data_IF_175945421576
#
_entry.id   IF_175945421576
#
_cell.length_a   1.000
_cell.length_b   1.000
_cell.length_c   1.000
_cell.angle_alpha   90.00
_cell.angle_beta   90.00
_cell.angle_gamma   90.00
#
_symmetry.space_group_name_H-M   'P 1'
#
loop_
_entity.id
_entity.type
_entity.pdbx_description
1 polymer ?
#
# COMPACT_ATOMS: atom_id res chain seq x y z
N UNK A 1 0.39 -28.36 -20.94
CA UNK A 1 -0.85 -27.34 -20.59
C UNK A 1 -0.18 -26.25 -20.73
N UNK A 2 -0.63 -25.37 -20.99
CA UNK A 2 -0.31 -23.66 -21.22
C UNK A 2 -1.15 -23.13 -20.19
N UNK A 3 -0.18 -22.64 -19.20
CA UNK A 3 -1.32 -22.11 -17.86
C UNK A 3 -0.94 -20.93 -18.72
N UNK A 4 -1.64 -20.45 -19.87
CA UNK A 4 -2.10 -18.87 -19.85
C UNK A 4 -2.36 -18.05 -18.66
N UNK A 5 -1.42 -17.35 -17.76
CA UNK A 5 -1.33 -16.61 -16.51
C UNK A 5 -1.95 -15.59 -17.33
N UNK A 6 -3.35 -15.04 -16.91
CA UNK A 6 -4.23 -14.10 -17.26
C UNK A 6 -3.69 -12.72 -16.27
N UNK A 7 -3.00 -13.38 -15.41
CA UNK A 7 -2.87 -11.95 -14.37
C UNK A 7 -1.55 -11.77 -14.13
N UNK A 8 -1.06 -10.15 -13.68
CA UNK A 8 0.52 -10.50 -13.71
C UNK A 8 1.06 -10.75 -12.38
N UNK A 9 -0.24 -11.45 -11.78
CA UNK A 9 0.43 -12.64 -10.91
C UNK A 9 -0.21 -13.94 -10.56
N UNK A 10 0.67 -14.23 -10.12
CA UNK A 10 0.55 -16.21 -10.47
C UNK A 10 -1.03 -16.52 -9.35
N UNK A 11 -0.98 -17.86 -10.17
CA UNK A 11 -2.36 -18.49 -9.07
C UNK A 11 -2.29 -18.18 -8.09
N UNK A 12 -1.06 -18.70 -7.49
CA UNK A 12 -0.79 -19.01 -5.82
C UNK A 12 -1.10 -17.71 -5.47
N UNK A 13 -0.27 -16.68 -5.69
CA UNK A 13 -0.50 -15.13 -5.24
C UNK A 13 -1.75 -14.55 -5.45
N UNK A 14 -2.58 -15.11 -6.52
CA UNK A 14 -4.07 -14.34 -7.01
C UNK A 14 -5.04 -15.33 -5.70
N UNK A 15 -4.82 -16.46 -5.30
CA UNK A 15 -5.51 -17.73 -4.54
C UNK A 15 -5.18 -17.09 -3.20
N UNK A 16 -4.09 -16.89 -2.46
CA UNK A 16 -3.22 -17.44 -1.22
C UNK A 16 -3.39 -15.74 -0.27
N UNK A 17 -3.28 -15.20 -1.74
CA UNK A 17 -3.01 -13.08 -1.11
C UNK A 17 -4.20 -12.58 -1.14
N UNK A 18 -4.38 -12.45 -2.39
CA UNK A 18 -5.70 -11.58 -2.96
C UNK A 18 -7.04 -12.04 -3.10
N UNK A 19 -7.74 -13.01 -3.23
CA UNK A 19 -8.96 -13.82 -3.42
C UNK A 19 -9.24 -14.04 -1.59
N UNK A 20 -7.89 -14.56 -0.97
CA UNK A 20 -8.49 -15.36 0.22
C UNK A 20 -8.34 -14.04 1.47
N UNK A 21 -7.95 -13.06 1.03
CA UNK A 21 -7.76 -11.53 1.82
C UNK A 21 -9.18 -10.77 1.85
N UNK A 22 -9.87 -10.84 0.12
CA UNK A 22 -11.19 -11.08 0.14
C UNK A 22 -12.22 -11.42 0.53
N UNK A 23 -12.20 -12.60 0.62
CA UNK A 23 -12.69 -13.53 1.36
C UNK A 23 -12.81 -13.53 2.80
N UNK A 24 -11.65 -13.55 3.05
CA UNK A 24 -12.21 -13.41 4.72
C UNK A 24 -12.71 -11.52 5.20
N UNK A 25 -12.57 -10.41 4.05
CA UNK A 25 -12.82 -9.13 4.92
C UNK A 25 -14.69 -9.84 4.02
N UNK A 26 -14.86 -9.77 3.25
CA UNK A 26 -16.15 -10.16 2.28
C UNK A 26 -17.37 -11.24 3.41
N UNK A 27 -16.85 -12.30 4.41
CA UNK A 27 -17.17 -12.67 5.55
C UNK A 27 -17.66 -11.98 6.88
N UNK A 28 -16.63 -11.47 6.89
CA UNK A 28 -15.81 -11.02 8.44
C UNK A 28 -15.31 -12.30 9.38
N UNK A 29 -14.42 -13.03 8.81
CA UNK A 29 -13.61 -13.93 9.45
C UNK A 29 -12.21 -13.66 9.56
N UNK A 30 -11.62 -14.31 10.43
CA UNK A 30 -9.92 -14.74 10.78
C UNK A 30 -9.38 -14.73 9.10
N UNK A 31 -7.93 -14.62 8.93
CA UNK A 31 -7.69 -14.77 7.65
C UNK A 31 -7.07 -15.75 7.78
N UNK A 32 -6.87 -16.79 8.83
CA UNK A 32 -6.58 -18.35 8.98
C UNK A 32 -7.81 -18.86 8.95
N UNK A 33 -8.91 -18.44 9.52
CA UNK A 33 -10.25 -19.22 8.99
C UNK A 33 -10.61 -19.10 7.30
N UNK A 34 -10.06 -18.33 6.63
CA UNK A 34 -10.58 -17.77 5.54
C UNK A 34 -9.16 -18.81 4.44
N UNK A 35 -8.43 -18.75 5.10
CA UNK A 35 -7.28 -19.83 4.22
C UNK A 35 -7.97 -21.68 4.09
N UNK A 36 -8.10 -21.81 5.48
CA UNK A 36 -8.78 -23.05 5.46
C UNK A 36 -10.08 -23.14 4.18
N UNK A 37 -10.98 -22.19 4.36
CA UNK A 37 -12.21 -22.15 3.34
C UNK A 37 -11.60 -22.48 2.39
N UNK A 38 -11.04 -21.91 2.02
CA UNK A 38 -10.21 -21.66 0.50
C UNK A 38 -9.92 -22.70 -0.06
N UNK A 39 -8.95 -23.19 0.88
CA UNK A 39 -8.16 -25.02 0.22
C UNK A 39 -9.35 -25.63 0.37
N UNK A 40 -10.35 -25.68 1.06
CA UNK A 40 -11.22 -26.98 0.75
C UNK A 40 -12.01 -26.78 -0.26
N UNK A 41 -12.58 -25.59 -0.64
CA UNK A 41 -13.05 -25.02 -1.58
C UNK A 41 -12.57 -25.58 -3.03
N UNK A 42 -11.06 -25.39 -2.97
CA UNK A 42 -10.26 -25.81 -4.11
C UNK A 42 -10.47 -27.10 -3.95
N UNK A 43 -10.71 -28.03 -3.20
CA UNK A 43 -10.77 -29.77 -3.11
C UNK A 43 -8.52 -29.60 -2.96
N UNK A 44 -7.84 -28.96 -2.00
CA UNK A 44 -6.87 -28.75 -1.51
C UNK A 44 -6.73 -29.03 -0.51
N UNK A 45 -5.28 -30.38 0.03
CA UNK A 45 -5.21 -30.61 1.06
C UNK A 45 -4.83 -29.73 2.24
N UNK A 46 -4.95 -29.38 3.21
CA UNK A 46 -4.56 -28.21 4.43
C UNK A 46 -3.20 -28.32 4.64
N UNK A 47 -2.47 -29.50 4.82
CA UNK A 47 -1.30 -29.46 5.30
C UNK A 47 -0.57 -31.37 4.58
N UNK A 48 0.71 -30.75 4.19
CA UNK A 48 1.33 -29.43 3.64
C UNK A 48 0.96 -28.83 2.63
N UNK A 49 0.88 -27.42 2.96
CA UNK A 49 0.44 -26.39 2.18
C UNK A 49 0.97 -26.90 0.64
N UNK A 50 0.32 -27.15 -0.64
CA UNK A 50 1.23 -27.67 -1.48
C UNK A 50 1.63 -26.29 -2.54
N UNK A 51 2.43 -26.19 -2.76
CA UNK A 51 3.49 -24.97 -3.60
C UNK A 51 3.32 -25.58 -5.13
N UNK A 52 2.68 -26.83 -4.78
CA UNK A 52 3.38 -27.72 -6.02
C UNK A 52 2.02 -27.31 -6.97
N UNK A 53 2.87 -27.47 -8.39
CA UNK A 53 2.29 -26.72 -9.79
C UNK A 53 1.01 -27.36 -10.15
N UNK A 54 0.79 -28.52 -9.53
CA UNK A 54 -0.49 -29.41 -9.80
C UNK A 54 -1.66 -28.47 -9.72
N UNK A 55 -1.76 -28.09 -8.32
CA UNK A 55 -3.24 -27.24 -7.99
C UNK A 55 -2.90 -26.23 -8.53
N UNK A 56 -2.14 -25.73 -9.54
CA UNK A 56 -2.50 -24.12 -9.68
C UNK A 56 -3.52 -23.81 -10.67
N UNK A 57 -4.56 -24.79 -11.15
CA UNK A 57 -5.70 -24.82 -12.11
C UNK A 57 -6.52 -24.79 -10.77
N UNK A 58 -6.79 -25.56 -9.84
CA UNK A 58 -7.55 -25.06 -8.74
C UNK A 58 -7.78 -24.11 -7.88
N UNK A 59 -6.56 -23.91 -7.46
CA UNK A 59 -6.17 -22.51 -6.96
C UNK A 59 -6.87 -21.30 -7.65
N UNK A 60 -6.57 -21.24 -9.09
CA UNK A 60 -6.99 -19.85 -10.00
C UNK A 60 -8.43 -20.05 -10.38
N UNK A 61 -9.16 -20.89 -10.53
CA UNK A 61 -10.45 -21.01 -11.00
C UNK A 61 -11.52 -20.93 -9.22
N UNK A 62 -10.89 -21.58 -8.37
CA UNK A 62 -11.65 -20.79 -7.20
C UNK A 62 -11.72 -19.13 -6.80
N UNK A 63 -10.09 -18.98 -6.88
CA UNK A 63 -9.76 -17.30 -6.98
C UNK A 63 -10.82 -16.92 -7.68
N UNK A 64 -10.64 -17.36 -9.08
CA UNK A 64 -11.91 -16.40 -9.91
C UNK A 64 -13.24 -16.66 -9.51
N UNK A 65 -13.44 -17.38 -8.98
CA UNK A 65 -14.94 -17.44 -8.77
C UNK A 65 -15.65 -17.04 -7.43
N UNK A 66 -14.44 -16.55 -6.85
CA UNK A 66 -14.79 -15.84 -5.17
C UNK A 66 -14.67 -14.44 -5.76
N UNK A 67 -14.11 -14.17 -6.50
CA UNK A 67 -13.74 -12.44 -7.14
C UNK A 67 -14.85 -11.96 -7.67
N UNK A 68 -15.33 -12.97 -8.76
CA UNK A 68 -16.35 -12.66 -9.76
C UNK A 68 -17.89 -12.87 -9.24
N UNK A 69 -17.77 -13.46 -8.09
CA UNK A 69 -19.25 -14.08 -7.59
C UNK A 69 -19.62 -12.34 -7.09
N UNK A 70 -18.45 -11.70 -6.35
CA UNK A 70 -19.16 -10.35 -5.75
C UNK A 70 -18.12 -8.86 -6.38
N UNK A 71 -18.46 -8.78 -8.07
CA UNK A 71 -17.28 -7.86 -8.65
C UNK A 71 -17.17 -6.63 -8.23
N UNK A 72 -18.39 -5.94 -7.68
CA UNK A 72 -18.34 -4.37 -7.04
C UNK A 72 -18.03 -4.39 -5.65
N UNK A 73 -18.07 -5.03 -4.70
CA UNK A 73 -17.24 -5.23 -3.29
C UNK A 73 -16.00 -5.83 -3.53
N UNK A 74 -15.77 -6.66 -4.58
CA UNK A 74 -14.21 -6.85 -4.91
C UNK A 74 -13.36 -5.46 -5.21
N UNK A 75 -14.14 -4.30 -6.24
CA UNK A 75 -13.11 -3.17 -6.63
C UNK A 75 -13.40 -2.38 -5.25
N UNK A 76 -14.23 -2.44 -4.98
CA UNK A 76 -13.91 -1.18 -3.27
C UNK A 76 -12.99 -2.05 -2.67
N UNK A 77 -12.59 -3.31 -2.05
CA UNK A 77 -12.16 -3.86 -1.75
C UNK A 77 -10.71 -3.55 -1.91
N UNK A 78 -9.99 -4.10 -3.38
CA UNK A 78 -9.19 -3.48 -4.21
C UNK A 78 -9.01 -2.25 -3.70
N UNK A 79 -9.36 -1.06 -4.64
CA UNK A 79 -9.54 0.38 -4.30
C UNK A 79 -9.26 0.61 -2.98
N UNK A 80 -9.56 0.02 -1.53
CA UNK A 80 -9.23 0.45 -0.44
C UNK A 80 -7.76 -0.30 0.18
N UNK A 81 -7.65 -1.53 -0.71
CA UNK A 81 -6.81 -2.52 -0.26
C UNK A 81 -5.22 -2.05 -0.64
N UNK A 82 -5.28 -1.21 -1.55
CA UNK A 82 -3.96 -0.57 -1.85
C UNK A 82 -3.36 0.72 -1.55
N UNK A 83 -4.42 1.34 -0.45
CA UNK A 83 -4.03 2.63 0.29
C UNK A 83 -2.39 1.96 0.79
N UNK A 84 -2.47 1.20 1.93
CA UNK A 84 -0.91 0.64 2.06
C UNK A 84 -0.16 0.37 1.68
N UNK A 85 -0.43 0.58 -0.16
CA UNK A 85 0.59 0.68 -1.02
C UNK A 85 2.38 1.88 -0.46
N UNK A 86 1.25 2.90 -0.11
CA UNK A 86 1.82 4.20 0.09
C UNK A 86 1.62 4.65 1.06
N UNK A 87 1.53 3.47 2.21
CA UNK A 87 2.28 4.20 3.59
C UNK A 87 2.82 2.80 4.72
N UNK A 88 3.07 1.69 3.64
CA UNK A 88 3.58 0.37 4.29
C UNK A 88 5.22 1.27 4.74
N UNK A 89 6.03 0.71 5.69
CA UNK A 89 7.08 0.59 5.98
C UNK A 89 7.68 -0.64 5.70
N UNK A 90 8.51 -0.13 5.12
CA UNK A 90 9.85 -1.53 4.98
C UNK A 90 10.57 -2.55 6.07
N UNK A 91 10.89 -1.47 7.01
CA UNK A 91 11.07 -1.98 8.38
C UNK A 91 9.63 -3.29 8.61
N UNK A 92 8.93 -3.25 9.01
CA UNK A 92 8.08 -4.44 9.15
C UNK A 92 8.30 -5.97 8.24
N UNK A 93 8.73 -5.55 7.22
CA UNK A 93 8.63 -6.78 6.16
C UNK A 93 10.37 -7.45 6.30
N UNK A 94 11.33 -6.34 7.08
CA UNK A 94 12.51 -7.12 7.38
C UNK A 94 12.34 -7.61 8.25
N UNK A 95 11.55 -7.10 9.81
CA UNK A 95 11.23 -7.84 10.81
C UNK A 95 10.83 -9.37 10.07
N UNK A 96 9.84 -9.19 9.81
CA UNK A 96 9.27 -11.04 9.47
C UNK A 96 10.53 -11.45 8.60
N UNK A 97 11.27 -10.93 7.69
CA UNK A 97 12.39 -11.75 6.83
C UNK A 97 13.39 -12.29 8.16
N UNK A 98 13.59 -11.65 8.76
CA UNK A 98 14.52 -11.77 10.00
C UNK A 98 14.04 -12.69 10.89
N UNK A 99 12.77 -12.82 11.20
CA UNK A 99 11.86 -13.90 12.26
C UNK A 99 12.20 -15.27 11.03
N UNK A 100 11.40 -14.75 10.20
CA UNK A 100 11.37 -16.25 9.01
C UNK A 100 12.73 -16.72 9.10
N UNK A 101 14.05 -16.10 9.22
CA UNK A 101 15.27 -16.78 9.31
C UNK A 101 16.19 -17.19 10.52
N UNK A 102 15.55 -16.24 11.32
CA UNK A 102 15.73 -17.11 12.86
C UNK A 102 13.84 -17.37 13.59
N UNK A 103 13.72 -18.55 13.71
CA UNK A 103 12.79 -19.06 14.52
C UNK A 103 12.93 -18.47 16.04
N UNK A 104 13.79 -18.31 16.43
CA UNK A 104 14.37 -18.32 18.57
C UNK A 104 14.02 -16.71 18.22
N UNK A 105 14.55 -15.70 16.87
CA UNK A 105 13.40 -14.67 17.07
C UNK A 105 11.60 -14.64 16.69
N UNK A 106 11.06 -14.53 18.07
CA UNK A 106 9.73 -14.55 18.25
C UNK A 106 9.34 -12.79 18.85
N UNK A 107 9.86 -12.21 18.12
CA UNK A 107 8.66 -10.99 18.69
C UNK A 107 7.31 -11.06 19.07
N UNK A 108 6.69 -10.95 19.72
CA UNK A 108 5.95 -10.84 20.30
C UNK A 108 4.82 -10.44 19.49
N UNK A 109 3.53 -11.40 19.29
CA UNK A 109 2.55 -10.34 18.11
C UNK A 109 2.08 -9.59 18.66
N UNK A 110 2.51 -8.10 17.77
CA UNK A 110 2.87 -6.88 17.92
C UNK A 110 1.15 -6.09 17.78
N UNK A 111 0.85 -5.43 18.79
CA UNK A 111 -0.43 -4.84 18.84
C UNK A 111 -0.56 -3.61 17.29
N UNK A 112 -1.31 -3.84 16.26
CA UNK A 112 -0.83 -2.60 14.81
C UNK A 112 -2.06 -1.72 15.87
N UNK A 113 -1.34 -0.28 15.37
CA UNK A 113 -1.61 0.40 15.59
C UNK A 113 -3.27 1.14 15.57
N UNK A 114 -3.84 0.18 14.83
CA UNK A 114 -5.27 -0.29 14.57
C UNK A 114 -5.86 -0.34 15.91
N UNK A 115 -5.46 -1.48 16.44
CA UNK A 115 -5.68 -2.09 17.75
C UNK A 115 -5.64 -0.83 18.91
N UNK A 116 -4.72 -0.20 18.95
CA UNK A 116 -4.44 1.00 19.59
C UNK A 116 -5.13 2.41 19.55
N UNK A 117 -5.72 2.48 18.67
CA UNK A 117 -6.79 3.46 18.08
C UNK A 117 -8.43 3.00 18.40
N UNK A 118 -8.85 1.53 18.90
CA UNK A 118 -10.04 0.83 18.75
C UNK A 118 -9.64 -0.32 19.32
N UNK A 119 -10.66 -0.45 20.85
CA UNK A 119 -11.22 0.72 21.57
C UNK A 119 -9.46 1.56 21.72
N UNK A 120 -9.82 2.75 21.92
CA UNK A 120 -8.97 4.12 22.43
C UNK A 120 -7.75 3.48 23.50
N UNK A 121 -6.50 2.91 23.67
CA UNK A 121 -6.36 2.36 25.23
C UNK A 121 -4.92 3.37 25.05
N UNK A 122 -4.48 4.27 25.91
CA UNK A 122 -3.69 4.99 25.80
C UNK A 122 -1.79 4.02 26.27
N UNK A 123 -2.24 3.05 27.30
CA UNK A 123 -1.13 2.02 27.66
C UNK A 123 -0.57 1.39 26.51
N UNK A 124 -1.68 0.59 25.61
CA UNK A 124 -1.29 0.21 24.71
C UNK A 124 -0.41 1.06 23.21
N UNK A 125 -0.98 2.13 23.28
CA UNK A 125 -0.47 3.34 22.24
C UNK A 125 0.44 3.53 22.54
N UNK A 126 1.30 3.98 23.81
CA UNK A 126 2.62 4.03 24.37
C UNK A 126 3.58 2.59 24.34
N UNK A 127 2.62 1.66 24.11
CA UNK A 127 3.75 0.40 23.64
C UNK A 127 3.93 0.13 22.41
N UNK A 128 2.69 0.92 21.75
CA UNK A 128 3.39 0.47 20.54
C UNK A 128 4.42 1.76 20.00
N UNK A 129 4.45 3.01 20.40
CA UNK A 129 5.14 3.62 20.20
C UNK A 129 6.51 3.50 20.37
N UNK A 130 6.66 3.41 21.88
CA UNK A 130 7.54 2.55 22.17
C UNK A 130 8.40 1.33 21.33
N UNK A 131 7.76 0.42 20.68
CA UNK A 131 8.45 -0.65 20.30
C UNK A 131 8.12 -0.32 18.47
N UNK A 132 7.66 -0.03 18.00
CA UNK A 132 7.68 0.85 16.47
C UNK A 132 7.59 2.39 16.25
N UNK A 133 8.40 2.95 17.41
CA UNK A 133 8.23 4.60 16.60
C UNK A 133 8.90 4.85 15.42
N UNK A 134 9.82 4.00 15.32
CA UNK A 134 10.21 4.06 14.11
C UNK A 134 10.13 3.79 12.48
N UNK A 135 9.01 2.73 12.72
CA UNK A 135 7.44 2.28 11.35
C UNK A 135 6.49 3.63 11.61
N UNK A 136 6.00 3.89 13.11
CA UNK A 136 5.65 5.36 12.94
C UNK A 136 5.94 6.34 12.04
N UNK A 137 7.07 6.70 12.14
CA UNK A 137 8.33 7.55 11.86
C UNK A 137 8.26 7.51 10.20
N UNK A 138 8.33 6.05 9.60
CA UNK A 138 8.42 5.80 8.25
C UNK A 138 7.20 6.01 7.63
N UNK A 139 6.24 5.59 8.01
CA UNK A 139 4.77 5.76 7.75
C UNK A 139 4.66 7.52 7.04
N UNK A 140 4.67 7.93 8.46
CA UNK A 140 4.57 9.15 7.97
C UNK A 140 5.27 9.91 7.44
N UNK A 141 6.43 9.75 7.26
CA UNK A 141 7.47 10.03 6.03
C UNK A 141 6.73 10.07 4.75
N UNK A 142 6.03 8.54 4.58
CA UNK A 142 5.89 8.03 3.19
C UNK A 142 4.55 8.87 3.02
N UNK A 143 3.59 8.82 3.81
CA UNK A 143 2.29 9.28 3.94
C UNK A 143 2.74 11.11 3.63
N UNK A 144 3.44 11.83 3.85
CA UNK A 144 4.17 13.29 4.03
C UNK A 144 4.74 13.15 2.04
N UNK A 145 5.55 12.09 1.53
CA UNK A 145 6.08 11.88 0.18
C UNK A 145 4.82 11.99 -0.70
N UNK A 146 3.77 11.49 -0.27
CA UNK A 146 2.65 10.65 -1.25
C UNK A 146 1.72 11.74 -1.23
N UNK A 147 1.10 12.82 -0.44
CA UNK A 147 0.57 13.86 -0.24
C UNK A 147 1.66 14.63 -1.20
N UNK A 148 2.38 14.86 -1.02
CA UNK A 148 3.34 16.29 -1.38
C UNK A 148 3.43 15.37 -3.15
N UNK A 149 3.51 14.14 -3.46
CA UNK A 149 3.76 13.94 -5.28
C UNK A 149 2.33 13.80 -5.83
N UNK A 150 0.98 13.95 -4.72
CA UNK A 150 -0.04 14.07 -5.26
C UNK A 150 -0.20 15.83 -5.40
N UNK A 151 -0.17 16.72 -4.85
CA UNK A 151 0.01 18.15 -5.19
C UNK A 151 1.09 18.57 -6.01
N UNK A 152 1.94 17.50 -6.87
CA UNK A 152 2.37 18.02 -7.71
C UNK A 152 1.35 18.25 -9.14
N UNK A 153 0.55 16.61 -8.86
CA UNK A 153 -0.50 17.35 -10.08
C UNK A 153 -1.03 18.28 -10.29
N UNK A 154 -1.87 19.04 -9.21
CA UNK A 154 -2.23 19.95 -9.26
C UNK A 154 -1.40 21.32 -9.77
N UNK A 155 -0.15 21.48 -9.17
CA UNK A 155 0.71 22.64 -9.67
C UNK A 155 1.77 22.58 -10.52
N UNK A 156 2.02 21.52 -10.97
CA UNK A 156 3.47 21.50 -11.88
C UNK A 156 2.90 22.00 -13.50
N UNK A 157 4.09 22.80 -14.25
CA UNK A 157 3.61 23.13 -15.07
C UNK A 157 3.89 22.26 -16.65
N UNK A 158 4.66 20.69 -16.38
CA UNK A 158 4.32 19.92 -17.44
C UNK A 158 3.82 18.92 -16.50
N UNK A 159 1.92 18.91 -17.72
CA UNK A 159 0.96 17.92 -17.09
C UNK A 159 1.37 17.03 -17.88
N UNK A 160 2.16 16.57 -18.82
CA UNK A 160 2.41 15.32 -19.64
C UNK A 160 3.34 14.36 -18.50
N UNK A 161 4.54 14.95 -18.53
CA UNK A 161 5.17 14.08 -17.67
C UNK A 161 4.79 13.42 -16.42
N UNK A 162 3.85 14.48 -15.92
CA UNK A 162 3.78 14.37 -14.20
C UNK A 162 2.28 12.96 -14.03
N UNK A 163 1.76 13.06 -15.41
CA UNK A 163 0.36 12.35 -16.00
C UNK A 163 0.86 10.78 -16.03
N UNK A 164 2.13 10.78 -16.77
CA UNK A 164 3.15 9.36 -17.10
C UNK A 164 3.34 8.95 -15.67
N UNK A 165 3.81 9.88 -14.73
CA UNK A 165 4.77 9.38 -13.76
C UNK A 165 3.47 8.68 -12.64
N UNK A 166 2.50 9.31 -12.50
CA UNK A 166 1.55 9.08 -12.18
C UNK A 166 0.51 7.61 -12.42
N UNK A 167 0.62 7.62 -14.07
CA UNK A 167 -0.20 6.46 -14.54
C UNK A 167 0.87 5.19 -13.96
N UNK A 168 2.37 5.30 -14.51
CA UNK A 168 3.05 4.22 -13.50
C UNK A 168 2.87 3.87 -12.40
N UNK A 169 2.86 5.22 -11.29
CA UNK A 169 2.85 4.76 -9.89
C UNK A 169 1.34 3.75 -9.77
N UNK A 170 0.23 4.70 -10.15
CA UNK A 170 -1.36 3.66 -9.77
C UNK A 170 -1.04 2.37 -10.83
N UNK A 171 -0.33 1.94 -12.16
CA UNK A 171 -0.41 0.63 -13.00
C UNK A 171 -0.20 -0.24 -11.31
N UNK A 172 1.31 0.68 -10.85
CA UNK A 172 1.62 -0.78 -9.53
C UNK A 172 1.48 -0.89 -8.25
N UNK A 173 0.79 0.21 -7.82
CA UNK A 173 -0.08 0.32 -7.09
C UNK A 173 -1.90 -0.36 -7.26
N UNK A 174 -2.24 -0.58 -8.04
CA UNK A 174 -3.46 -1.32 -8.96
C UNK A 174 -3.43 -3.17 -9.05
N UNK A 175 -1.83 -2.78 -9.76
CA UNK A 175 -1.79 -4.37 -9.81
C UNK A 175 -1.13 -5.16 -8.35
N UNK A 176 -0.41 -4.56 -7.88
CA UNK A 176 -0.23 -4.73 -6.37
C UNK A 176 -1.36 -5.09 -5.45
N UNK A 177 -2.27 -4.27 -5.59
CA UNK A 177 -3.63 -4.41 -4.85
C UNK A 177 -3.41 -4.92 -3.18
N UNK A 178 -3.84 -5.54 -2.98
CA UNK A 178 -4.60 -6.22 -1.49
C UNK A 178 -2.99 -6.62 -0.59
N UNK A 179 -2.33 -6.90 -1.67
CA UNK A 179 -0.88 -7.34 -1.43
C UNK A 179 0.35 -6.40 -1.40
N UNK A 180 -0.48 -5.27 -1.38
CA UNK A 180 0.60 -4.26 -1.12
C UNK A 180 1.96 -3.69 -0.30
N UNK A 181 2.65 -4.89 0.15
CA UNK A 181 3.88 -4.64 1.24
C UNK A 181 4.74 -3.52 0.57
N UNK A 182 5.67 -2.93 1.73
CA UNK A 182 6.76 -1.84 0.91
C UNK A 182 7.27 -2.20 -0.21
N UNK A 183 8.03 -3.84 -0.62
CA UNK A 183 8.84 -3.93 -1.29
C UNK A 183 8.65 -4.17 -2.76
N UNK A 184 6.70 -4.07 -2.90
CA UNK A 184 6.42 -3.59 -4.22
C UNK A 184 6.17 -2.34 -4.36
N UNK A 185 6.50 -1.20 -3.55
CA UNK A 185 6.76 0.09 -4.03
C UNK A 185 8.30 0.44 -4.31
N UNK A 186 9.38 -0.55 -4.15
CA UNK A 186 10.60 -0.10 -4.33
C UNK A 186 10.90 0.49 -5.74
N UNK A 187 9.90 -0.11 -7.07
CA UNK A 187 10.37 0.46 -8.30
C UNK A 187 9.96 1.41 -8.78
N UNK A 188 8.88 1.79 -7.59
CA UNK A 188 8.25 3.18 -8.09
C UNK A 188 8.86 4.22 -7.25
N UNK A 189 9.74 3.79 -5.39
CA UNK A 189 9.97 5.11 -4.91
C UNK A 189 10.40 6.38 -5.67
N UNK A 190 11.73 5.79 -6.38
CA UNK A 190 12.49 7.13 -7.27
C UNK A 190 11.54 8.37 -7.50
N UNK A 191 10.59 7.82 -8.57
CA UNK A 191 9.69 8.53 -9.03
C UNK A 191 8.46 9.26 -7.83
N UNK A 192 8.19 8.65 -6.77
CA UNK A 192 6.99 8.89 -5.86
C UNK A 192 8.24 10.36 -5.24
N UNK A 193 9.24 10.01 -5.00
CA UNK A 193 10.55 10.79 -4.20
C UNK A 193 10.99 12.63 -5.23
N UNK A 194 10.79 11.74 -6.65
CA UNK A 194 11.33 12.82 -7.76
C UNK A 194 9.74 14.46 -7.64
N UNK A 195 8.79 13.18 -7.70
CA UNK A 195 7.23 14.07 -7.99
C UNK A 195 7.05 14.62 -6.74
N UNK A 196 7.66 14.36 -5.52
CA UNK A 196 7.22 14.77 -4.08
C UNK A 196 8.22 16.16 -3.68
N UNK A 197 9.54 16.28 -4.75
CA UNK A 197 10.50 17.61 -4.39
C UNK A 197 9.90 18.58 -5.35
N UNK A 198 9.69 17.58 -6.85
CA UNK A 198 9.49 18.66 -7.02
C UNK A 198 8.24 19.73 -6.84
N UNK A 199 7.38 18.94 -6.38
CA UNK A 199 6.15 19.64 -5.89
C UNK A 199 6.08 20.61 -4.84
N UNK A 200 7.18 20.38 -3.76
CA UNK A 200 7.62 21.50 -2.78
C UNK A 200 8.32 22.09 -3.36
N UNK A 201 9.30 22.06 -4.50
CA UNK A 201 9.98 23.68 -5.31
C UNK A 201 9.03 24.22 -5.80
N UNK A 202 7.91 23.56 -6.85
CA UNK A 202 7.20 24.35 -7.32
C UNK A 202 5.65 25.44 -6.46
N UNK A 203 5.92 24.42 -5.03
CA UNK A 203 4.25 25.40 -4.15
C UNK A 203 5.77 26.89 -4.02
N UNK A 204 6.75 26.52 -3.17
CA UNK A 204 7.69 27.31 -2.68
C UNK A 204 8.08 28.44 -3.60
N UNK A 205 8.49 27.93 -4.68
CA UNK A 205 8.73 29.00 -5.68
C UNK A 205 7.72 30.15 -6.14
N UNK A 206 6.48 29.74 -6.41
CA UNK A 206 4.93 29.75 -6.23
C UNK A 206 4.81 31.01 -5.02
N UNK A 207 4.75 30.63 -4.12
CA UNK A 207 4.81 31.50 -2.91
C UNK A 207 5.51 32.72 -2.55
N UNK A 208 7.08 31.95 -2.99
CA UNK A 208 8.11 33.15 -3.05
C UNK A 208 7.80 34.15 -4.34
N UNK A 209 7.61 34.13 -5.40
CA UNK A 209 6.97 34.94 -6.51
C UNK A 209 5.77 36.01 -5.54
N UNK A 210 5.22 35.13 -5.22
CA UNK A 210 3.58 35.88 -4.85
C UNK A 210 4.26 37.16 -3.72
N UNK A 211 4.85 36.97 -2.94
CA UNK A 211 5.71 37.06 -1.78
C UNK A 211 6.33 38.76 -2.42
N UNK A 212 7.27 38.25 -3.15
CA UNK A 212 7.74 39.43 -3.76
C UNK A 212 7.18 40.49 -4.62
N UNK A 213 6.28 40.03 -5.19
CA UNK A 213 5.25 40.68 -6.10
C UNK A 213 4.07 41.92 -5.28
N UNK A 214 3.79 41.28 -4.31
CA UNK A 214 2.87 41.62 -2.83
C UNK A 214 4.14 42.87 -2.16
N UNK A 215 5.53 42.70 -1.84
CA UNK A 215 6.13 43.83 -1.28
C UNK A 215 6.69 45.02 -2.54
N UNK A 216 6.66 44.37 -3.77
CA UNK A 216 6.54 45.62 -4.43
C UNK A 216 5.58 46.73 -4.33
N UNK A 217 4.39 46.23 -4.76
CA UNK A 217 3.21 46.91 -4.26
C UNK A 217 2.96 47.67 -3.12
N UNK A 218 3.69 47.17 -1.66
CA UNK A 218 3.39 48.05 -0.87
C UNK A 218 4.74 49.20 -0.91
N UNK A 219 5.77 48.66 -1.47
CA UNK A 219 7.27 49.34 -1.59
C UNK A 219 5.91 50.47 -2.53
N UNK A 220 5.79 50.47 -3.87
CA UNK A 220 5.24 51.27 -4.47
C UNK A 220 4.21 52.11 -4.13
N UNK A 221 3.26 51.88 -2.90
CA UNK A 221 2.38 52.47 -2.22
C UNK A 221 3.11 53.64 -1.35
N UNK A 222 3.82 53.54 -0.68
CA UNK A 222 5.01 54.28 0.20
C UNK A 222 5.82 55.32 -0.42
N UNK A 223 6.62 55.42 -1.43
CA UNK A 223 7.48 55.82 -2.82
C UNK A 223 6.29 57.13 -3.00
N UNK A 224 4.63 57.00 -3.38
CA UNK A 224 4.01 57.81 -3.97
C UNK A 224 3.55 58.79 -2.98
N UNK A 225 3.47 59.41 -1.86
CA UNK A 225 3.28 60.18 -1.19
C UNK A 225 4.21 61.09 -0.78
#
# INVERSE_FOLDING_TARGET
>A
MDVWAFASTGPYVLFRQNATQFYAALNNIDIFQARRDMLEKAGIPEYPIPQDLKYSKAMQETAIEVITSHPFRYAIFHATSFIPFFTSSGINEYDRLINDLQPDFNPEPEPSLIQALHPFSLPVLITVIKNHGWTLVENFFWLIITVFAFLGMWFSKNKRLIRMFWAIIMYFALVTGPIAHARYRIPIEPLLLISAFSSVFFIWSNYREHFKNKLKILENKLFKR
#
